data_IF_623312143737
#
_entry.id   IF_623312143737
#
_cell.length_a   1.000
_cell.length_b   1.000
_cell.length_c   1.000
_cell.angle_alpha   90.00
_cell.angle_beta   90.00
_cell.angle_gamma   90.00
#
_symmetry.space_group_name_H-M   'P 1'
#
loop_
_entity.id
_entity.type
_entity.pdbx_description
1 polymer ?
#
# COMPACT_ATOMS: atom_id res chain seq x y z
N UNK A 1 6.02 -15.16 7.38
CA UNK A 1 7.00 -13.75 7.96
C UNK A 1 8.33 -13.84 6.83
N UNK A 2 8.43 -13.26 5.88
CA UNK A 2 9.62 -13.23 4.50
C UNK A 2 10.85 -12.12 6.04
N UNK A 3 11.63 -12.52 6.71
CA UNK A 3 12.64 -11.91 6.94
C UNK A 3 13.45 -11.29 6.33
N UNK A 4 12.94 -10.05 5.72
CA UNK A 4 14.06 -9.31 5.38
C UNK A 4 15.28 -9.15 5.83
N UNK A 5 16.45 -10.20 5.22
CA UNK A 5 17.79 -10.68 5.79
C UNK A 5 18.72 -9.51 7.00
N UNK A 6 18.44 -9.01 7.62
CA UNK A 6 19.51 -7.46 8.27
C UNK A 6 20.49 -7.78 7.00
N UNK A 7 21.21 -8.35 7.14
CA UNK A 7 22.43 -7.98 5.74
C UNK A 7 21.81 -7.66 4.91
N UNK A 8 20.70 -7.61 4.00
CA UNK A 8 20.50 -6.71 3.01
C UNK A 8 19.54 -5.13 3.02
N UNK A 9 19.72 -4.67 4.57
CA UNK A 9 18.98 -3.87 4.62
C UNK A 9 20.14 -2.89 5.21
N UNK A 10 21.44 -3.43 5.80
CA UNK A 10 22.59 -2.26 6.12
C UNK A 10 23.33 -2.03 4.73
N UNK A 11 22.73 -2.72 3.46
CA UNK A 11 23.34 -1.99 1.99
C UNK A 11 22.15 -0.90 1.56
N UNK A 12 21.09 -0.52 2.26
CA UNK A 12 20.13 0.47 1.82
C UNK A 12 20.94 1.63 2.32
N UNK A 13 20.31 2.19 1.04
CA UNK A 13 20.48 4.04 0.86
C UNK A 13 19.63 4.56 2.36
N UNK A 14 19.45 5.48 3.24
CA UNK A 14 18.46 5.71 4.17
C UNK A 14 16.70 6.04 3.86
N UNK A 15 16.81 6.20 2.28
CA UNK A 15 15.55 6.69 1.70
C UNK A 15 14.94 5.64 1.37
N UNK A 16 15.59 4.21 0.74
CA UNK A 16 15.42 2.94 0.45
C UNK A 16 14.66 2.15 1.51
N UNK A 17 16.00 2.58 3.10
CA UNK A 17 15.55 1.83 4.29
C UNK A 17 14.37 2.62 5.06
N UNK A 18 13.96 3.62 5.34
CA UNK A 18 12.77 4.36 5.20
C UNK A 18 11.39 4.08 4.51
N UNK A 19 11.85 3.76 3.45
CA UNK A 19 11.06 3.06 1.87
C UNK A 19 10.49 1.65 2.80
N UNK A 20 10.96 1.01 3.24
CA UNK A 20 10.87 -0.15 3.27
C UNK A 20 9.85 -0.54 4.49
N UNK A 21 10.47 0.37 5.29
CA UNK A 21 10.02 0.22 6.78
C UNK A 21 8.48 0.88 6.52
N UNK A 22 8.42 2.34 6.18
CA UNK A 22 7.13 2.80 5.54
C UNK A 22 5.93 1.23 4.46
N UNK A 23 6.60 0.87 4.21
CA UNK A 23 5.71 -0.35 3.32
C UNK A 23 5.48 -1.55 4.64
N UNK A 24 6.46 -2.09 5.42
CA UNK A 24 5.93 -2.91 6.04
C UNK A 24 4.97 -2.62 7.63
N UNK A 25 4.95 -1.08 7.49
CA UNK A 25 3.90 -0.41 8.41
C UNK A 25 2.39 -0.75 8.21
N UNK A 26 2.81 -0.44 6.68
CA UNK A 26 0.99 -0.19 5.85
C UNK A 26 0.41 -1.63 5.83
N UNK A 27 1.53 -2.58 5.25
CA UNK A 27 1.31 -4.21 5.64
C UNK A 27 0.57 -4.93 6.76
N UNK A 28 1.33 -4.58 7.66
CA UNK A 28 0.69 -4.60 9.49
C UNK A 28 -0.42 -4.28 9.83
N UNK A 29 -0.68 -2.75 8.84
CA UNK A 29 -1.86 -2.15 9.29
C UNK A 29 -3.01 -2.79 8.82
N UNK A 30 -3.19 -2.94 7.06
CA UNK A 30 -3.58 -3.69 6.31
C UNK A 30 -4.06 -5.13 6.89
N UNK A 31 -3.14 -5.91 7.66
CA UNK A 31 -3.26 -7.18 8.42
C UNK A 31 -4.68 -6.80 9.59
N UNK A 32 -4.14 -5.66 10.75
CA UNK A 32 -4.94 -5.65 11.67
C UNK A 32 -6.43 -5.23 11.36
N UNK A 33 -6.31 -4.61 10.10
CA UNK A 33 -7.84 -4.41 9.10
C UNK A 33 -8.57 -5.61 8.81
N UNK A 34 -8.23 -6.77 8.15
CA UNK A 34 -8.30 -7.59 7.70
C UNK A 34 -9.01 -8.53 9.21
N UNK A 35 -8.03 -8.78 9.80
CA UNK A 35 -8.83 -9.56 10.97
C UNK A 35 -10.19 -8.97 11.86
N UNK A 36 -10.33 -7.68 11.44
CA UNK A 36 -11.34 -7.48 12.09
C UNK A 36 -12.41 -7.55 11.41
N UNK A 37 -12.29 -7.50 10.51
CA UNK A 37 -13.02 -7.81 9.07
C UNK A 37 -13.39 -9.29 8.26
N UNK A 38 -14.23 -10.43 8.92
CA UNK A 38 -14.04 -11.16 7.94
C UNK A 38 -14.60 -11.17 6.52
N UNK A 39 -13.53 -11.80 5.62
CA UNK A 39 -13.99 -12.20 4.22
C UNK A 39 -13.21 -10.83 3.54
N UNK A 40 -12.33 -9.80 3.68
CA UNK A 40 -12.17 -8.65 3.06
C UNK A 40 -10.33 -9.23 2.84
N UNK A 41 -10.35 -8.94 1.93
CA UNK A 41 -8.62 -9.01 1.39
C UNK A 41 -7.66 -8.18 2.05
N UNK A 42 -6.60 -8.64 2.23
CA UNK A 42 -5.46 -7.94 2.60
C UNK A 42 -4.67 -7.01 1.77
N UNK A 43 -4.73 -8.09 0.60
CA UNK A 43 -3.75 -7.03 -0.70
C UNK A 43 -4.57 -5.88 -1.04
N UNK A 44 -6.01 -6.12 -1.20
CA UNK A 44 -7.42 -5.13 -1.10
C UNK A 44 -7.14 -3.64 -0.48
N UNK A 45 -7.30 -4.30 0.90
CA UNK A 45 -7.14 -3.04 1.84
C UNK A 45 -5.52 -2.17 1.67
N UNK A 46 -4.01 -3.30 1.66
CA UNK A 46 -2.93 -2.54 1.64
C UNK A 46 -3.03 -1.39 0.49
N UNK A 47 -3.53 -1.61 -1.31
CA UNK A 47 -3.43 -0.98 -2.05
C UNK A 47 -4.46 0.62 -1.87
N UNK A 48 -5.47 0.04 -1.05
CA UNK A 48 -6.51 1.11 -0.57
C UNK A 48 -5.38 2.28 -0.02
N UNK A 49 -4.64 1.38 1.30
CA UNK A 49 -4.12 2.51 2.08
C UNK A 49 -2.52 2.87 1.31
N UNK A 50 -2.17 2.55 0.40
CA UNK A 50 -0.78 3.09 -0.08
C UNK A 50 -1.93 4.27 -1.64
N UNK A 51 -3.19 4.41 -2.11
CA UNK A 51 -3.39 4.73 -2.64
C UNK A 51 -4.21 5.44 -1.47
N UNK A 52 -4.36 6.05 -0.33
CA UNK A 52 -4.69 7.05 0.45
C UNK A 52 -3.48 8.07 0.85
N UNK A 53 -2.49 7.62 0.87
CA UNK A 53 -0.70 8.44 0.76
C UNK A 53 -0.95 9.84 0.06
N UNK A 54 -1.67 9.22 -1.34
CA UNK A 54 -1.37 9.72 -2.63
C UNK A 54 -2.28 11.22 -2.66
N UNK A 55 -2.38 12.39 -2.65
CA UNK A 55 -3.18 13.47 -3.47
C UNK A 55 -4.25 13.09 -4.34
N UNK A 56 -5.50 13.89 -4.14
CA UNK A 56 -6.55 13.39 -5.50
C UNK A 56 -6.12 13.36 -6.66
N UNK A 57 -5.08 14.52 -6.80
CA UNK A 57 -4.59 14.29 -8.45
C UNK A 57 -3.28 13.72 -8.83
N UNK A 58 -2.71 13.33 -7.61
CA UNK A 58 -2.09 12.32 -7.99
C UNK A 58 -2.59 10.57 -8.24
N UNK A 59 -3.45 10.31 -7.46
CA UNK A 59 -4.38 9.49 -7.95
C UNK A 59 -5.70 9.46 -8.91
N UNK A 60 -6.04 10.48 -9.29
CA UNK A 60 -6.73 10.74 -10.81
C UNK A 60 -5.61 10.60 -12.01
N UNK A 61 -4.12 11.21 -11.77
CA UNK A 61 -3.21 10.55 -12.55
C UNK A 61 -2.82 9.38 -12.90
N UNK A 62 -2.73 8.61 -11.96
CA UNK A 62 -2.30 7.35 -11.95
C UNK A 62 -3.34 6.20 -12.59
N UNK A 63 -4.76 6.98 -12.16
CA UNK A 63 -5.92 6.35 -12.97
C UNK A 63 -6.54 6.59 -14.19
N UNK A 64 -5.88 7.37 -14.53
CA UNK A 64 -5.58 8.06 -16.05
C UNK A 64 -5.02 7.20 -17.03
N UNK A 65 -3.41 6.93 -16.36
CA UNK A 65 -2.50 6.16 -17.18
C UNK A 65 -2.73 4.87 -17.15
N UNK A 66 -3.23 4.38 -16.01
CA UNK A 66 -4.16 3.12 -16.60
C UNK A 66 -5.45 2.58 -16.87
N UNK A 67 -6.13 3.80 -17.59
CA UNK A 67 -7.06 3.40 -18.02
C UNK A 67 -8.64 3.12 -17.28
N UNK A 68 -8.32 3.07 -16.37
CA UNK A 68 -9.23 2.99 -14.31
C UNK A 68 -9.70 4.00 -13.99
N UNK A 69 -10.82 4.88 -15.26
CA UNK A 69 -11.78 5.71 -14.58
C UNK A 69 -12.63 4.71 -13.83
N UNK A 70 -12.49 5.01 -12.56
CA UNK A 70 -13.46 4.09 -11.46
C UNK A 70 -14.79 4.34 -11.97
N UNK A 71 -15.42 2.94 -12.00
CA UNK A 71 -16.82 3.85 -12.20
C UNK A 71 -17.53 4.08 -10.96
N UNK A 72 -17.44 5.76 -10.84
CA UNK A 72 -18.00 6.56 -10.20
C UNK A 72 -19.57 5.25 -10.12
N UNK A 73 -19.65 4.79 -8.87
CA UNK A 73 -20.98 4.00 -8.88
C UNK A 73 -21.89 5.06 -8.46
N UNK A 74 -22.88 5.12 -9.74
CA UNK A 74 -23.80 6.59 -9.76
C UNK A 74 -24.89 5.93 -8.63
N UNK A 75 -25.30 6.81 -8.08
CA UNK A 75 -26.20 7.21 -6.60
C UNK A 75 -27.12 6.66 -7.40
#
# INVERSE_FOLDING_TARGET
MSTVDDAQLDDLTPEQRAWIVADEERWQRAHSIAARHAGVDVGGIYHVLRNLEKTPSERLRAALRHGRLFRVHAR
#
